data_IF_992146498688
#
_entry.id   IF_992146498688
#
_cell.length_a   1.000
_cell.length_b   1.000
_cell.length_c   1.000
_cell.angle_alpha   90.00
_cell.angle_beta   90.00
_cell.angle_gamma   90.00
#
_symmetry.space_group_name_H-M   'P 1'
#
loop_
_entity.id
_entity.type
_entity.pdbx_description
1 polymer ?
#
# COMPACT_ATOMS: atom_id res chain seq x y z
N UNK A 1 33.14 -3.94 -8.12
CA UNK A 1 31.88 -4.11 -8.13
C UNK A 1 30.82 -3.52 -7.97
N UNK A 2 30.05 -2.56 -8.27
CA UNK A 2 29.44 -1.68 -8.44
C UNK A 2 27.80 -1.92 -8.73
N UNK A 3 27.55 -1.68 -7.58
CA UNK A 3 25.26 -2.24 -7.79
C UNK A 3 25.20 -0.68 -7.86
N UNK A 4 24.97 0.29 -9.38
CA UNK A 4 24.20 0.99 -9.51
C UNK A 4 22.23 0.35 -9.23
N UNK A 5 21.63 1.15 -8.57
CA UNK A 5 20.33 1.45 -8.71
C UNK A 5 19.66 1.90 -9.79
N UNK A 6 19.65 0.97 -10.43
CA UNK A 6 18.79 1.23 -12.20
C UNK A 6 17.65 1.68 -11.57
N UNK A 7 17.59 3.01 -12.04
CA UNK A 7 15.69 2.96 -12.35
C UNK A 7 15.36 2.56 -13.22
N UNK A 8 13.68 2.09 -13.77
CA UNK A 8 12.94 1.10 -14.59
C UNK A 8 13.79 1.29 -16.07
N UNK A 9 14.43 0.34 -16.18
CA UNK A 9 15.30 0.03 -17.69
C UNK A 9 13.72 0.05 -19.05
N UNK A 10 13.72 0.75 -19.81
CA UNK A 10 12.76 0.97 -20.90
C UNK A 10 12.98 -0.61 -21.24
N UNK A 11 11.93 -1.26 -21.94
CA UNK A 11 11.80 -2.54 -22.80
C UNK A 11 12.35 -1.87 -24.41
N UNK A 12 12.93 -2.49 -25.00
CA UNK A 12 13.56 -2.56 -26.55
C UNK A 12 12.53 -3.38 -27.17
N UNK A 13 12.94 -2.74 -28.69
CA UNK A 13 11.71 -3.73 -29.42
C UNK A 13 12.50 -5.08 -29.43
N UNK A 14 13.93 -5.43 -29.64
CA UNK A 14 14.67 -6.24 -30.07
C UNK A 14 14.43 -7.55 -28.62
N UNK A 15 14.08 -7.11 -27.04
CA UNK A 15 14.12 -7.21 -26.30
C UNK A 15 11.87 -8.11 -26.27
N UNK A 16 11.42 -7.79 -26.83
CA UNK A 16 10.04 -7.81 -27.36
C UNK A 16 10.01 -8.87 -28.48
N UNK A 17 10.79 -8.42 -29.31
CA UNK A 17 11.18 -9.77 -30.48
C UNK A 17 11.57 -11.39 -29.87
N UNK A 18 12.34 -10.90 -29.00
CA UNK A 18 12.94 -11.98 -28.93
C UNK A 18 12.02 -12.66 -27.74
N UNK A 19 11.29 -12.13 -27.10
CA UNK A 19 10.04 -12.75 -25.85
C UNK A 19 9.40 -13.15 -26.96
N UNK A 20 8.61 -12.65 -28.38
CA UNK A 20 7.27 -13.54 -29.17
C UNK A 20 8.29 -14.85 -29.45
N UNK A 21 9.48 -14.26 -30.32
CA UNK A 21 10.08 -15.54 -31.04
C UNK A 21 10.11 -16.97 -30.24
N UNK A 22 10.68 -16.67 -28.83
CA UNK A 22 10.46 -17.84 -28.07
C UNK A 22 9.49 -18.91 -27.38
N UNK A 23 8.30 -17.67 -27.36
CA UNK A 23 7.10 -18.03 -26.97
C UNK A 23 6.22 -18.83 -28.13
N UNK A 24 6.45 -18.32 -29.45
CA UNK A 24 5.94 -18.62 -30.97
C UNK A 24 6.55 -20.29 -30.67
N UNK A 25 8.15 -20.56 -30.24
CA UNK A 25 8.72 -21.61 -30.30
C UNK A 25 7.89 -22.69 -29.25
N UNK A 26 7.05 -22.21 -28.64
CA UNK A 26 6.56 -23.29 -27.60
C UNK A 26 7.08 -23.49 -26.18
N UNK A 27 8.34 -22.58 -25.87
CA UNK A 27 8.97 -22.28 -24.24
C UNK A 27 7.87 -21.79 -23.58
N UNK A 28 7.85 -21.91 -22.68
CA UNK A 28 7.29 -21.40 -21.30
C UNK A 28 7.87 -19.68 -20.89
N UNK A 29 7.58 -18.88 -20.41
CA UNK A 29 8.16 -17.56 -19.98
C UNK A 29 8.98 -18.02 -18.48
N UNK A 30 8.93 -18.56 -18.37
CA UNK A 30 10.36 -19.17 -17.09
C UNK A 30 11.40 -20.14 -17.35
N UNK A 31 11.44 -20.00 -19.03
CA UNK A 31 12.38 -20.82 -19.65
C UNK A 31 13.03 -19.65 -20.48
N UNK A 32 12.35 -18.52 -20.67
CA UNK A 32 13.17 -17.49 -21.90
C UNK A 32 14.16 -16.87 -20.79
N UNK A 33 15.31 -16.84 -21.33
CA UNK A 33 16.70 -15.95 -20.44
C UNK A 33 16.90 -14.83 -21.65
N UNK A 34 16.65 -13.36 -20.59
CA UNK A 34 17.12 -12.25 -21.33
C UNK A 34 18.26 -11.72 -20.28
N UNK A 35 19.15 -11.16 -20.68
CA UNK A 35 20.26 -10.28 -20.07
C UNK A 35 19.85 -9.32 -19.01
N UNK A 36 20.11 -9.11 -17.47
CA UNK A 36 19.25 -8.24 -17.13
C UNK A 36 18.05 -7.95 -16.92
N UNK A 37 17.27 -9.26 -17.34
CA UNK A 37 15.71 -9.40 -17.08
C UNK A 37 15.33 -10.23 -15.97
N UNK A 38 14.52 -10.50 -14.69
CA UNK A 38 13.80 -11.27 -14.12
C UNK A 38 13.04 -12.11 -15.09
N UNK A 39 12.94 -13.32 -14.46
CA UNK A 39 11.93 -14.17 -15.39
C UNK A 39 10.42 -13.46 -15.14
N UNK A 40 10.28 -12.83 -13.20
CA UNK A 40 8.87 -12.32 -13.62
C UNK A 40 8.99 -10.67 -14.40
N UNK A 41 9.76 -10.44 -14.58
CA UNK A 41 9.92 -9.11 -15.54
C UNK A 41 9.20 -9.66 -16.85
N UNK A 42 10.21 -10.44 -17.50
CA UNK A 42 9.89 -11.11 -18.50
C UNK A 42 8.12 -11.75 -18.88
N UNK A 43 7.68 -12.30 -17.75
CA UNK A 43 6.60 -12.79 -18.12
C UNK A 43 5.59 -11.48 -17.81
N UNK A 44 5.62 -10.31 -17.14
CA UNK A 44 4.99 -9.62 -16.85
C UNK A 44 4.61 -9.11 -18.26
N UNK A 45 5.96 -8.61 -18.98
CA UNK A 45 6.36 -7.97 -20.44
C UNK A 45 5.51 -8.97 -21.56
N UNK A 46 5.74 -10.10 -21.02
CA UNK A 46 5.20 -10.99 -22.02
C UNK A 46 3.00 -10.74 -22.32
N UNK A 47 2.36 -10.75 -20.77
CA UNK A 47 1.07 -10.43 -20.54
C UNK A 47 0.88 -8.92 -20.89
N UNK A 48 1.43 -8.04 -21.22
CA UNK A 48 1.72 -6.90 -21.68
C UNK A 48 1.38 -6.69 -23.13
N UNK A 49 2.50 -7.36 -23.99
CA UNK A 49 2.65 -7.68 -24.80
C UNK A 49 1.47 -8.81 -25.37
N UNK A 50 0.70 -9.05 -24.60
CA UNK A 50 -1.20 -10.13 -24.37
C UNK A 50 -0.34 -11.29 -25.45
N UNK A 51 0.94 -12.24 -25.22
CA UNK A 51 1.18 -13.39 -25.90
C UNK A 51 1.00 -14.55 -24.60
N UNK A 52 0.61 -14.03 -23.76
CA UNK A 52 -0.20 -15.05 -22.72
C UNK A 52 -1.62 -14.82 -22.46
N UNK A 53 -2.36 -16.21 -22.52
CA UNK A 53 -3.58 -16.05 -21.89
C UNK A 53 -3.78 -15.55 -20.55
N UNK A 54 -2.47 -15.87 -19.64
CA UNK A 54 -2.60 -15.33 -18.14
C UNK A 54 -2.96 -13.72 -18.37
N UNK A 55 -3.84 -13.00 -18.56
CA UNK A 55 -4.22 -11.84 -17.84
C UNK A 55 -3.92 -12.11 -16.24
N UNK A 56 -2.37 -11.39 -15.79
CA UNK A 56 -2.64 -11.02 -14.44
C UNK A 56 -3.96 -10.78 -14.09
N UNK A 57 -4.48 -11.41 -13.33
CA UNK A 57 -5.79 -10.55 -12.71
C UNK A 57 -5.09 -8.72 -12.14
N UNK A 58 -5.09 -7.87 -13.02
CA UNK A 58 -4.97 -6.72 -12.14
C UNK A 58 -6.11 -7.17 -11.03
N UNK A 59 -5.97 -7.09 -9.64
CA UNK A 59 -6.28 -6.66 -8.42
C UNK A 59 -7.28 -5.72 -9.05
N UNK A 60 -8.83 -6.14 -9.98
CA UNK A 60 -9.23 -4.74 -10.00
C UNK A 60 -9.59 -4.39 -8.51
N UNK A 61 -9.54 -3.55 -8.69
CA UNK A 61 -10.89 -2.73 -7.96
C UNK A 61 -12.07 -2.71 -7.92
N UNK A 62 -11.96 -4.50 -7.89
CA UNK A 62 -13.98 -4.69 -7.87
C UNK A 62 -14.36 -4.70 -6.74
N UNK A 63 -14.77 -3.27 -7.20
CA UNK A 63 -15.95 -3.16 -6.81
C UNK A 63 -16.92 -4.29 -6.46
N UNK A 64 -16.76 -5.75 -6.50
CA UNK A 64 -17.46 -6.37 -5.20
C UNK A 64 -18.28 -5.36 -4.44
N UNK A 65 -19.37 -5.68 -3.67
CA UNK A 65 -20.43 -4.78 -3.41
C UNK A 65 -19.76 -5.48 -1.69
N UNK A 66 -19.19 -5.00 -1.46
CA UNK A 66 -18.35 -5.43 0.26
C UNK A 66 -19.66 -5.96 0.65
N UNK A 67 -19.91 -7.68 0.85
CA UNK A 67 -21.06 -7.98 1.56
C UNK A 67 -21.13 -7.22 2.71
N UNK A 68 -20.42 -6.10 3.61
CA UNK A 68 -20.95 -5.90 4.38
C UNK A 68 -20.83 -3.97 4.72
N UNK A 69 -21.10 -3.71 3.82
CA UNK A 69 -21.28 -2.43 3.73
C UNK A 69 -22.20 -2.29 5.05
N UNK A 70 -22.47 -0.81 5.27
CA UNK A 70 -22.86 -0.26 7.04
C UNK A 70 -24.27 0.06 6.52
N UNK A 71 -25.13 -0.87 6.83
CA UNK A 71 -26.87 -0.40 6.64
C UNK A 71 -26.80 0.59 7.50
N UNK A 72 -27.77 1.81 7.42
CA UNK A 72 -28.39 2.60 8.01
C UNK A 72 -29.07 2.47 9.30
N UNK A 73 -29.45 1.52 9.79
CA UNK A 73 -29.92 1.39 11.21
C UNK A 73 -28.77 0.35 11.59
N UNK A 74 -27.73 0.46 11.46
CA UNK A 74 -25.93 0.23 11.91
C UNK A 74 -25.44 1.23 12.54
N UNK A 75 -25.95 1.92 11.88
CA UNK A 75 -24.99 3.73 11.93
C UNK A 75 -25.96 4.61 12.61
N UNK A 76 -27.35 4.08 12.63
CA UNK A 76 -28.23 5.14 13.58
C UNK A 76 -27.74 4.21 15.17
N UNK A 77 -27.55 3.06 15.54
CA UNK A 77 -27.19 2.21 16.47
C UNK A 77 -25.86 2.98 17.39
N UNK A 78 -25.14 3.18 16.33
CA UNK A 78 -23.91 3.80 15.99
C UNK A 78 -23.55 5.15 16.95
N UNK A 79 -24.14 5.74 16.44
CA UNK A 79 -24.74 7.12 16.49
C UNK A 79 -25.80 7.39 17.72
N UNK A 80 -25.94 6.89 17.92
CA UNK A 80 -27.54 6.78 19.26
C UNK A 80 -26.35 6.47 20.52
N UNK A 81 -26.05 5.62 20.60
CA UNK A 81 -25.17 4.86 21.65
C UNK A 81 -23.45 5.78 21.72
N UNK A 82 -22.63 6.47 20.88
CA UNK A 82 -21.98 7.38 21.43
C UNK A 82 -22.69 8.79 21.83
N UNK A 83 -23.64 8.83 21.12
CA UNK A 83 -24.44 10.51 21.77
C UNK A 83 -24.91 10.41 23.40
N UNK A 84 -25.57 8.90 23.33
CA UNK A 84 -25.93 8.71 24.70
C UNK A 84 -24.40 8.44 26.12
N UNK A 85 -23.37 8.73 25.18
CA UNK A 85 -21.65 8.44 26.02
C UNK A 85 -21.28 7.32 26.43
N UNK A 86 -21.76 6.14 26.04
CA UNK A 86 -21.50 5.03 25.99
C UNK A 86 -20.34 4.99 24.87
N UNK A 87 -19.31 4.25 25.49
CA UNK A 87 -17.77 3.86 25.06
C UNK A 87 -18.02 2.73 24.17
N UNK A 88 -17.43 3.24 23.06
CA UNK A 88 -17.44 2.59 21.49
C UNK A 88 -17.20 0.96 21.74
N UNK A 89 -16.74 0.48 22.80
CA UNK A 89 -16.35 -1.17 23.08
C UNK A 89 -17.82 -1.61 23.81
N UNK A 90 -18.31 -1.11 24.26
CA UNK A 90 -19.93 -2.00 24.96
C UNK A 90 -20.99 -1.46 24.23
N UNK A 91 -20.47 -1.03 22.94
CA UNK A 91 -22.12 -0.47 21.79
C UNK A 91 -21.71 -2.05 21.20
N UNK A 92 -22.99 -3.24 21.34
CA UNK A 92 -23.37 -4.13 20.77
C UNK A 92 -24.55 -3.91 19.25
N UNK A 93 -23.13 -3.84 17.99
CA UNK A 93 -24.26 -4.07 16.71
C UNK A 93 -23.81 -5.54 16.55
N UNK A 94 -24.90 -6.56 16.05
CA UNK A 94 -25.01 -7.85 15.36
C UNK A 94 -24.14 -7.70 14.20
N UNK A 95 -22.98 -9.24 14.29
CA UNK A 95 -22.26 -9.14 13.67
C UNK A 95 -20.84 -8.44 13.37
N UNK A 96 -20.65 -6.85 13.92
CA UNK A 96 -20.02 -6.34 13.62
C UNK A 96 -18.75 -6.25 15.21
N UNK A 97 -17.46 -6.30 14.49
CA UNK A 97 -16.17 -6.48 15.81
C UNK A 97 -15.94 -4.62 16.56
N UNK A 98 -15.55 -4.78 17.88
CA UNK A 98 -15.53 -3.31 18.68
C UNK A 98 -14.43 -2.58 17.60
N UNK A 99 -13.64 -3.12 16.94
CA UNK A 99 -12.40 -1.66 15.97
C UNK A 99 -13.07 -1.87 14.96
N UNK A 100 -13.99 -2.53 14.13
CA UNK A 100 -15.22 -1.86 13.18
C UNK A 100 -16.14 -1.10 13.61
N UNK A 101 -16.72 -0.75 14.40
CA UNK A 101 -17.05 0.03 15.38
C UNK A 101 -16.19 1.26 15.40
N UNK A 102 -14.98 1.20 15.66
CA UNK A 102 -14.35 2.56 16.21
C UNK A 102 -13.89 3.35 14.58
N UNK A 103 -13.54 2.32 13.67
CA UNK A 103 -13.23 2.54 12.52
C UNK A 103 -14.17 3.20 11.71
N UNK A 104 -15.52 3.03 11.86
CA UNK A 104 -16.85 3.50 11.60
C UNK A 104 -17.14 4.87 12.06
N UNK A 105 -16.87 4.61 13.13
CA UNK A 105 -16.79 6.29 14.15
C UNK A 105 -16.03 7.27 14.02
N UNK A 106 -14.96 6.58 13.31
CA UNK A 106 -13.81 7.19 13.04
C UNK A 106 -14.31 8.08 12.05
N UNK A 107 -15.10 7.39 10.89
CA UNK A 107 -15.06 7.70 9.52
C UNK A 107 -16.32 8.80 9.79
N UNK A 108 -17.07 8.64 10.29
CA UNK A 108 -18.47 9.42 10.82
C UNK A 108 -17.79 11.01 10.88
N UNK A 109 -16.46 10.98 11.66
CA UNK A 109 -16.08 11.94 12.29
C UNK A 109 -15.95 11.88 13.99
N UNK A 110 -17.19 11.28 14.09
CA UNK A 110 -17.59 11.32 16.17
C UNK A 110 -16.51 11.09 16.86
N UNK A 111 -16.01 11.76 17.14
CA UNK A 111 -14.24 11.97 18.28
C UNK A 111 -14.83 10.87 19.08
N UNK A 112 -14.61 9.81 19.23
CA UNK A 112 -14.32 8.68 20.73
C UNK A 112 -13.40 8.95 21.37
N UNK A 113 -13.18 8.70 22.84
CA UNK A 113 -12.30 9.00 23.83
C UNK A 113 -11.44 8.13 23.68
N UNK A 114 -11.21 7.00 22.47
CA UNK A 114 -9.90 6.28 22.65
C UNK A 114 -9.23 6.63 21.12
N UNK A 115 -8.23 7.35 21.98
CA UNK A 115 -6.71 6.84 21.85
C UNK A 115 -5.87 8.11 22.36
N UNK A 116 -5.02 7.91 23.40
CA UNK A 116 -4.31 8.76 24.07
C UNK A 116 -3.30 8.25 22.57
N UNK A 117 -2.46 8.51 21.75
CA UNK A 117 -1.49 8.16 21.06
C UNK A 117 -0.07 8.51 21.92
N UNK A 118 -0.03 7.37 22.81
CA UNK A 118 1.53 7.22 23.35
C UNK A 118 2.29 7.34 22.23
N UNK A 119 2.66 8.57 21.89
CA UNK A 119 3.80 9.03 20.99
C UNK A 119 5.08 8.42 21.49
N UNK A 120 5.47 7.28 20.78
CA UNK A 120 6.08 6.48 20.62
C UNK A 120 7.64 7.50 19.86
N UNK A 121 8.95 7.56 20.34
CA UNK A 121 9.92 8.10 20.28
C UNK A 121 10.67 6.99 19.48
N UNK A 122 11.18 7.49 18.01
CA UNK A 122 11.94 6.61 17.28
C UNK A 122 13.28 7.31 17.05
N UNK A 123 14.23 6.52 16.29
CA UNK A 123 15.55 6.93 16.24
C UNK A 123 15.59 7.82 14.63
N UNK A 124 16.06 8.85 14.91
CA UNK A 124 16.25 10.00 13.61
C UNK A 124 17.26 8.59 12.19
N UNK A 125 16.33 8.77 11.33
CA UNK A 125 16.69 7.89 10.18
C UNK A 125 18.32 8.00 9.63
N UNK A 126 18.75 9.79 9.70
CA UNK A 126 20.25 10.63 9.93
C UNK A 126 21.02 10.32 10.94
N UNK A 127 20.26 10.83 12.06
CA UNK A 127 21.17 11.48 13.03
C UNK A 127 21.11 10.39 14.10
N UNK A 128 20.46 9.66 14.14
CA UNK A 128 19.82 8.72 15.24
C UNK A 128 19.15 9.12 16.89
N UNK A 129 19.23 10.48 16.66
CA UNK A 129 18.22 11.33 17.88
C UNK A 129 16.78 10.88 18.00
N UNK A 130 16.26 10.78 19.19
CA UNK A 130 15.33 10.27 19.24
C UNK A 130 13.97 11.43 18.90
N UNK A 131 13.62 11.40 18.13
CA UNK A 131 12.65 12.35 17.82
C UNK A 131 10.99 11.69 18.04
N UNK A 132 9.88 12.77 17.69
CA UNK A 132 8.67 12.35 17.57
C UNK A 132 8.30 12.73 16.45
N UNK A 133 7.75 11.64 15.98
CA UNK A 133 7.40 11.47 14.77
C UNK A 133 5.84 11.71 14.45
N UNK A 134 5.04 12.63 13.69
CA UNK A 134 3.65 12.44 13.87
C UNK A 134 3.35 10.92 13.00
N UNK A 135 4.28 10.79 12.12
CA UNK A 135 4.16 9.63 11.15
C UNK A 135 5.17 9.12 10.91
N UNK A 136 4.58 7.72 10.42
CA UNK A 136 5.64 6.79 10.37
C UNK A 136 6.89 7.26 9.03
N UNK A 137 6.44 8.01 8.09
CA UNK A 137 7.22 7.83 7.05
C UNK A 137 8.43 9.39 7.09
N UNK A 138 8.45 10.09 7.76
CA UNK A 138 9.12 11.17 8.28
C UNK A 138 9.92 10.97 9.29
N UNK A 139 10.94 10.28 9.23
CA UNK A 139 11.46 9.75 10.22
C UNK A 139 12.81 10.65 10.54
N UNK A 140 13.30 12.09 9.77
CA UNK A 140 14.18 12.88 9.91
C UNK A 140 13.41 13.69 10.75
N UNK A 141 14.49 14.21 11.50
CA UNK A 141 15.04 15.47 12.75
C UNK A 141 14.27 17.12 11.53
N UNK A 142 14.21 17.58 11.98
CA UNK A 142 13.82 19.13 12.17
C UNK A 142 15.46 19.86 11.62
N UNK A 143 16.39 19.39 12.31
CA UNK A 143 18.41 19.73 12.01
C UNK A 143 18.20 18.76 10.49
N UNK A 144 17.91 17.87 10.53
CA UNK A 144 18.17 16.94 9.28
C UNK A 144 17.86 17.02 8.45
N UNK A 145 16.30 17.53 8.39
CA UNK A 145 15.82 18.10 7.40
C UNK A 145 16.30 19.18 6.96
N UNK A 146 16.48 20.28 7.44
CA UNK A 146 16.81 21.53 6.76
C UNK A 146 18.25 21.40 6.38
N UNK A 147 18.81 20.66 6.63
CA UNK A 147 20.22 20.41 6.50
C UNK A 147 19.93 19.79 4.51
N UNK A 148 19.11 18.75 4.65
CA UNK A 148 18.56 17.99 3.66
C UNK A 148 18.17 19.00 2.27
N UNK A 149 17.22 19.79 2.72
CA UNK A 149 16.73 21.02 1.52
C UNK A 149 17.75 22.00 1.12
N UNK A 150 18.85 22.26 2.10
CA UNK A 150 20.16 23.19 1.96
C UNK A 150 20.85 22.80 0.75
N UNK A 151 20.77 20.78 1.05
CA UNK A 151 21.45 20.16 -0.20
C UNK A 151 21.15 20.17 -1.40
N UNK A 152 19.81 20.40 -1.23
CA UNK A 152 18.80 19.50 -2.66
C UNK A 152 18.89 20.99 -4.08
N UNK A 153 19.12 22.17 -3.37
CA UNK A 153 19.36 22.96 -4.60
C UNK A 153 20.13 23.41 -5.08
N UNK A 154 21.09 22.12 -5.26
CA UNK A 154 22.42 22.67 -6.34
C UNK A 154 22.23 22.10 -7.77
#
# INVERSE_FOLDING_TARGET
MQTMVAGHRRWTAEEDQLIRDQLAAGKKTTEIWLPHRSSSSIQTRACRLKLTDKQHPRKSSSYHPNPRAWSQSELALLVAGIAAGVPVRDIEIAGRSHRSLETMASRLGVRTASNTTTVKTRPCITCRRPIRSEHAGHRMCDRCRHTSEQYACI
#
